data_IF_025154813278
#
_entry.id   IF_025154813278
#
_cell.length_a   1.000
_cell.length_b   1.000
_cell.length_c   1.000
_cell.angle_alpha   90.00
_cell.angle_beta   90.00
_cell.angle_gamma   90.00
#
_symmetry.space_group_name_H-M   'P 1'
#
loop_
_entity.id
_entity.type
_entity.pdbx_description
1 polymer ?
#
# COMPACT_ATOMS: atom_id res chain seq x y z
N UNK A 1 8.16 -20.66 -19.36
CA UNK A 1 7.60 -19.56 -18.49
C UNK A 1 6.41 -20.08 -18.50
N UNK A 2 5.83 -20.44 -17.08
CA UNK A 2 4.54 -21.06 -16.45
C UNK A 2 3.64 -19.98 -16.67
N UNK A 3 2.39 -20.13 -17.29
CA UNK A 3 1.35 -18.81 -17.47
C UNK A 3 1.30 -18.62 -15.88
N UNK A 4 0.88 -17.64 -15.43
CA UNK A 4 0.43 -17.50 -13.70
C UNK A 4 -1.14 -17.75 -13.74
N UNK A 5 -1.52 -18.38 -13.21
CA UNK A 5 -3.09 -19.02 -13.09
C UNK A 5 -3.76 -17.35 -12.35
N UNK A 6 -4.81 -16.98 -13.26
CA UNK A 6 -6.14 -15.90 -12.94
C UNK A 6 -6.01 -15.70 -11.39
N UNK A 7 -6.18 -17.04 -10.83
CA UNK A 7 -6.76 -16.87 -9.28
C UNK A 7 -5.54 -16.47 -8.83
N UNK A 8 -4.15 -16.29 -9.32
CA UNK A 8 -3.38 -16.02 -8.14
C UNK A 8 -3.46 -14.44 -8.35
N UNK A 9 -3.91 -13.86 -9.46
CA UNK A 9 -4.32 -12.19 -9.68
C UNK A 9 -5.43 -11.08 -9.09
N UNK A 10 -6.05 -11.95 -8.09
CA UNK A 10 -7.19 -11.49 -7.54
C UNK A 10 -6.41 -11.57 -6.07
N UNK A 11 -5.76 -12.54 -5.26
CA UNK A 11 -5.05 -12.34 -4.33
C UNK A 11 -3.80 -11.38 -3.92
N UNK A 12 -3.59 -11.03 -5.01
CA UNK A 12 -2.97 -9.69 -5.07
C UNK A 12 -3.36 -8.52 -5.06
N UNK A 13 -4.60 -8.31 -4.85
CA UNK A 13 -5.11 -7.31 -5.55
C UNK A 13 -5.97 -6.64 -3.98
N UNK A 14 -6.18 -7.26 -3.81
CA UNK A 14 -7.02 -7.39 -2.02
C UNK A 14 -5.60 -7.64 -1.00
N UNK A 15 -4.96 -8.34 -1.19
CA UNK A 15 -3.46 -8.10 -0.11
C UNK A 15 -3.07 -6.57 -0.70
N UNK A 16 -2.92 -6.09 -1.50
CA UNK A 16 -2.53 -4.83 -2.23
C UNK A 16 -3.43 -3.40 -1.76
N UNK A 17 -4.65 -3.83 -1.70
CA UNK A 17 -5.98 -3.22 -1.35
C UNK A 17 -5.28 -3.03 0.34
N UNK A 18 -5.28 -3.77 0.91
CA UNK A 18 -5.12 -4.44 2.26
C UNK A 18 -3.65 -3.40 2.73
N UNK A 19 -2.86 -3.78 1.87
CA UNK A 19 -1.35 -3.18 2.12
C UNK A 19 -1.10 -1.74 1.64
N UNK A 20 -2.15 -1.12 1.07
CA UNK A 20 -2.02 0.28 0.74
C UNK A 20 -2.54 0.82 1.94
N UNK A 21 -3.91 0.16 2.37
CA UNK A 21 -3.88 0.47 3.76
C UNK A 21 -2.79 0.73 4.72
N UNK A 22 -1.93 -0.47 4.84
CA UNK A 22 -0.76 -0.55 5.94
C UNK A 22 0.56 0.27 5.84
N UNK A 23 0.68 0.60 4.52
CA UNK A 23 2.05 1.48 4.14
C UNK A 23 1.61 2.56 4.33
N UNK A 24 0.32 3.37 4.20
CA UNK A 24 0.66 4.83 4.80
C UNK A 24 0.46 4.68 6.72
N UNK A 25 0.46 3.92 7.11
CA UNK A 25 0.50 3.85 8.90
C UNK A 25 2.25 4.18 9.61
N UNK A 26 2.93 4.03 8.53
CA UNK A 26 4.53 4.32 9.08
C UNK A 26 4.39 5.93 9.35
N UNK A 27 3.53 7.08 8.97
CA UNK A 27 3.41 8.34 9.76
C UNK A 27 2.47 8.73 10.68
N UNK A 28 2.12 7.87 11.35
CA UNK A 28 1.25 8.14 12.76
C UNK A 28 2.56 7.90 13.80
N UNK A 29 3.25 8.73 14.14
CA UNK A 29 4.49 8.54 15.64
C UNK A 29 3.49 9.10 16.65
N UNK A 30 2.36 10.18 16.40
CA UNK A 30 2.22 11.38 17.44
C UNK A 30 0.73 11.20 17.42
N UNK A 31 0.09 10.66 18.88
CA UNK A 31 -1.40 10.89 19.26
C UNK A 31 -2.13 9.45 19.91
N UNK A 32 -1.37 8.28 19.90
CA UNK A 32 -2.56 7.46 20.57
C UNK A 32 -1.77 7.81 21.89
N UNK A 33 -2.78 7.88 23.06
CA UNK A 33 -2.68 8.28 24.27
C UNK A 33 -2.25 6.54 24.82
N UNK A 34 -1.15 6.04 24.74
CA UNK A 34 -0.79 4.67 25.33
C UNK A 34 -0.70 5.34 26.85
N UNK A 35 -2.35 4.11 27.73
CA UNK A 35 -2.19 4.13 28.84
C UNK A 35 -1.41 2.25 29.49
N UNK A 36 -1.01 2.32 29.76
CA UNK A 36 -0.32 1.25 30.20
C UNK A 36 -1.29 0.75 31.69
N UNK A 37 -1.79 0.07 31.89
CA UNK A 37 -2.69 -0.78 32.71
C UNK A 37 -2.99 -1.94 32.79
N UNK A 38 -3.21 -2.62 34.23
CA UNK A 38 -2.96 -3.69 34.87
C UNK A 38 -4.45 -4.28 34.67
N UNK A 39 -5.10 -4.18 33.51
CA UNK A 39 -6.73 -4.35 33.55
C UNK A 39 -7.25 -4.97 32.56
N UNK A 40 -5.98 -5.93 31.72
CA UNK A 40 -6.23 -6.95 30.62
C UNK A 40 -6.45 -8.47 31.26
N UNK A 41 -7.27 -8.93 30.73
CA UNK A 41 -7.79 -10.15 30.99
C UNK A 41 -6.57 -11.08 30.08
N UNK A 42 -6.72 -12.78 30.67
CA UNK A 42 -5.89 -13.22 30.65
C UNK A 42 -5.62 -13.87 29.16
N UNK A 43 -4.55 -13.84 28.13
CA UNK A 43 -4.74 -14.37 27.05
C UNK A 43 -5.56 -13.08 26.09
N UNK A 44 -5.16 -11.94 26.57
CA UNK A 44 -5.72 -10.85 25.56
C UNK A 44 -4.04 -10.03 25.68
N UNK A 45 -3.85 -9.20 24.31
CA UNK A 45 -3.02 -8.58 24.24
C UNK A 45 -2.81 -6.92 23.94
N UNK A 46 -4.15 -6.62 23.59
CA UNK A 46 -5.05 -5.12 23.92
C UNK A 46 -5.91 -4.97 23.65
N UNK A 47 -6.58 -4.00 24.22
CA UNK A 47 -7.95 -3.54 24.57
C UNK A 47 -7.91 -1.98 23.68
N UNK A 48 -9.08 -1.96 22.74
CA UNK A 48 -9.39 -0.82 22.60
C UNK A 48 -10.69 -0.41 23.34
N UNK A 49 -10.93 0.55 23.89
CA UNK A 49 -12.40 1.11 24.77
C UNK A 49 -13.21 -0.56 25.26
N UNK A 50 -13.94 -1.12 24.78
CA UNK A 50 -14.56 -2.41 24.79
C UNK A 50 -14.35 -3.71 23.94
N UNK A 51 -13.18 -3.12 23.13
CA UNK A 51 -12.70 -4.24 21.97
C UNK A 51 -11.30 -5.12 22.38
N UNK A 52 -11.22 -6.23 22.80
CA UNK A 52 -9.86 -6.79 23.37
C UNK A 52 -9.50 -7.83 21.78
N UNK A 53 -8.21 -7.64 21.75
CA UNK A 53 -7.63 -8.57 20.88
C UNK A 53 -6.89 -9.41 22.00
N UNK A 54 -7.00 -10.85 21.21
CA UNK A 54 -6.74 -11.93 21.45
C UNK A 54 -5.33 -12.69 21.32
N UNK A 55 -4.30 -13.10 22.21
CA UNK A 55 -3.02 -14.32 21.47
C UNK A 55 -3.84 -14.50 20.39
N UNK A 56 -4.90 -15.28 20.67
CA UNK A 56 -5.30 -16.56 19.36
C UNK A 56 -5.55 -15.69 18.33
N UNK A 57 -6.07 -14.68 18.48
CA UNK A 57 -6.18 -14.13 16.88
C UNK A 57 -4.85 -14.05 16.52
N UNK A 58 -3.82 -12.77 17.04
CA UNK A 58 -2.76 -12.44 16.51
C UNK A 58 -2.13 -14.05 16.04
N UNK A 59 -2.27 -15.42 16.66
CA UNK A 59 -1.42 -16.68 16.33
C UNK A 59 -2.03 -16.66 15.00
N UNK A 60 -3.55 -16.26 14.94
CA UNK A 60 -4.05 -17.32 13.55
C UNK A 60 -3.37 -16.19 11.90
N UNK A 61 -3.14 -15.04 12.05
CA UNK A 61 -3.13 -14.32 11.33
C UNK A 61 -1.39 -14.62 11.11
N UNK A 62 -0.55 -14.71 12.10
CA UNK A 62 0.69 -15.48 12.18
C UNK A 62 0.96 -16.50 11.30
N UNK A 63 0.49 -17.25 11.83
CA UNK A 63 0.27 -18.81 11.37
C UNK A 63 0.24 -18.65 9.48
N UNK A 64 -0.87 -18.02 9.13
CA UNK A 64 -1.31 -17.88 8.04
C UNK A 64 0.31 -17.13 7.24
N UNK A 65 0.55 -15.80 7.55
CA UNK A 65 1.21 -15.14 6.94
C UNK A 65 2.78 -16.00 7.00
N UNK A 66 2.87 -16.39 8.14
CA UNK A 66 4.42 -17.37 8.33
C UNK A 66 4.44 -18.76 7.17
N UNK A 67 3.58 -19.58 7.13
CA UNK A 67 3.37 -20.73 6.28
C UNK A 67 3.30 -20.03 4.43
N UNK A 68 2.65 -18.72 4.27
CA UNK A 68 2.59 -18.28 3.08
C UNK A 68 4.47 -17.92 2.75
N UNK A 69 5.08 -17.17 3.22
CA UNK A 69 6.35 -16.74 3.41
C UNK A 69 7.11 -17.97 3.61
N UNK A 70 7.26 -18.36 4.07
CA UNK A 70 8.01 -20.03 4.36
C UNK A 70 8.01 -20.51 2.60
N UNK A 71 6.83 -21.01 2.70
CA UNK A 71 6.49 -21.55 1.43
C UNK A 71 7.10 -20.85 0.08
N UNK A 72 7.39 -19.44 0.17
CA UNK A 72 7.75 -18.57 -0.91
C UNK A 72 9.10 -18.93 -0.78
N UNK A 73 9.91 -18.14 0.28
CA UNK A 73 11.23 -17.45 0.35
C UNK A 73 11.78 -18.77 1.30
N UNK A 74 11.47 -19.87 2.06
CA UNK A 74 12.06 -20.19 2.87
C UNK A 74 12.00 -19.81 3.78
N UNK A 75 12.48 -20.80 5.41
CA UNK A 75 12.31 -19.96 6.56
C UNK A 75 13.65 -19.00 7.29
N UNK A 76 14.61 -19.31 6.52
CA UNK A 76 15.55 -17.23 6.47
C UNK A 76 15.12 -16.80 6.04
N UNK A 77 14.21 -16.28 5.13
CA UNK A 77 13.43 -14.73 5.19
C UNK A 77 13.69 -13.96 6.77
N UNK A 78 13.13 -14.35 7.83
CA UNK A 78 12.57 -14.36 8.67
C UNK A 78 14.14 -13.26 9.69
N UNK A 79 15.05 -13.49 8.84
CA UNK A 79 16.59 -13.20 9.59
C UNK A 79 16.93 -11.98 8.57
N UNK A 80 16.41 -11.90 7.70
CA UNK A 80 16.63 -11.16 6.50
C UNK A 80 16.81 -9.65 7.38
N UNK A 81 17.72 -8.92 7.17
CA UNK A 81 17.83 -7.55 7.35
C UNK A 81 17.04 -6.57 6.57
N UNK A 82 16.34 -5.98 7.29
CA UNK A 82 15.38 -4.86 6.82
C UNK A 82 15.67 -3.27 7.24
N UNK A 83 16.05 -2.89 6.58
CA UNK A 83 16.80 -1.38 7.16
C UNK A 83 17.50 -1.74 8.84
N UNK A 84 16.94 -1.11 9.96
CA UNK A 84 16.87 -1.44 11.51
C UNK A 84 17.01 -2.21 12.03
N UNK A 85 16.19 -3.47 11.99
CA UNK A 85 14.82 -4.09 11.83
C UNK A 85 15.47 -5.38 11.30
N UNK A 86 14.77 -6.85 11.59
CA UNK A 86 14.92 -8.12 10.61
C UNK A 86 13.68 -7.78 9.99
N UNK A 87 13.12 -8.63 9.09
CA UNK A 87 11.94 -9.20 8.60
C UNK A 87 10.87 -9.52 9.10
N UNK A 88 11.47 -10.45 10.36
CA UNK A 88 10.57 -10.82 11.36
C UNK A 88 10.14 -9.68 12.32
N UNK A 89 11.24 -8.92 12.79
CA UNK A 89 10.43 -7.58 13.36
C UNK A 89 9.64 -6.62 12.65
N UNK A 90 9.60 -6.28 11.35
CA UNK A 90 8.83 -5.63 10.30
C UNK A 90 7.55 -6.68 10.30
N UNK A 91 7.73 -8.04 10.59
CA UNK A 91 6.13 -8.54 9.68
C UNK A 91 5.62 -8.32 11.04
N UNK A 92 5.91 -8.77 12.15
CA UNK A 92 5.57 -8.14 13.87
C UNK A 92 4.69 -6.96 13.84
N UNK A 93 5.57 -5.91 13.37
CA UNK A 93 5.01 -4.78 13.83
C UNK A 93 3.99 -4.24 12.73
N UNK A 94 4.03 -4.62 12.11
CA UNK A 94 2.89 -5.09 10.26
C UNK A 94 1.68 -5.68 11.16
N UNK A 95 1.85 -7.09 11.56
CA UNK A 95 0.53 -7.70 12.19
C UNK A 95 -0.10 -6.72 13.22
N UNK A 96 0.52 -6.14 14.02
CA UNK A 96 0.47 -5.40 15.34
C UNK A 96 -0.69 -4.15 14.95
N UNK A 97 -0.08 -3.88 13.88
CA UNK A 97 -0.70 -2.36 13.76
C UNK A 97 -2.34 -2.62 12.80
N UNK A 98 -1.88 -4.43 12.00
CA UNK A 98 -3.65 -4.69 11.37
C UNK A 98 -4.41 -5.17 12.33
N UNK A 99 -3.85 -5.61 13.36
CA UNK A 99 -5.01 -5.84 14.06
C UNK A 99 -5.59 -4.89 15.54
N UNK A 100 -4.54 -3.66 15.57
CA UNK A 100 -5.02 -2.49 16.05
C UNK A 100 -6.18 -1.68 15.18
N UNK A 101 -5.60 -1.75 13.99
CA UNK A 101 -6.94 -1.25 12.77
C UNK A 101 -7.99 -1.71 12.78
N UNK A 102 -7.69 -3.25 12.47
CA UNK A 102 -9.47 -4.28 12.61
C UNK A 102 -10.32 -3.63 13.82
N UNK A 103 -9.68 -3.90 14.99
CA UNK A 103 -10.61 -3.45 16.38
C UNK A 103 -11.36 -2.28 16.15
N UNK A 104 -10.13 -0.66 15.68
CA UNK A 104 -10.87 0.55 15.37
C UNK A 104 -12.18 0.34 14.61
N UNK A 105 -11.39 -0.02 13.44
CA UNK A 105 -12.63 -0.42 12.65
C UNK A 105 -14.01 -0.56 12.82
N UNK A 106 -13.62 -2.02 13.59
CA UNK A 106 -15.17 -2.70 13.89
C UNK A 106 -15.91 -1.74 15.17
N UNK A 107 -15.12 -0.87 15.93
CA UNK A 107 -15.11 -0.09 16.57
C UNK A 107 -16.22 1.27 16.42
N UNK A 108 -15.68 1.79 15.24
CA UNK A 108 -16.13 2.62 14.22
C UNK A 108 -17.37 2.31 13.38
N UNK A 109 -17.10 1.35 13.23
CA UNK A 109 -18.66 0.43 12.32
C UNK A 109 -19.62 0.60 13.32
N UNK A 110 -19.51 0.15 14.16
CA UNK A 110 -20.14 0.55 15.66
C UNK A 110 -21.05 1.76 15.98
N UNK A 111 -20.13 2.58 16.47
CA UNK A 111 -20.32 3.91 16.27
C UNK A 111 -21.48 4.70 15.23
N UNK A 112 -21.08 4.13 14.11
CA UNK A 112 -22.08 4.90 13.00
C UNK A 112 -23.64 3.34 13.19
N UNK A 113 -23.75 2.57 13.68
CA UNK A 113 -25.25 1.58 13.33
C UNK A 113 -24.69 1.38 12.36
N UNK A 114 -23.76 0.80 11.97
CA UNK A 114 -23.21 -0.52 10.95
C UNK A 114 -23.16 -1.71 11.34
N UNK A 115 -24.46 -2.89 10.72
CA UNK A 115 -24.27 -3.90 11.06
C UNK A 115 -24.58 -4.60 10.23
N UNK A 116 -23.98 -6.42 10.65
CA UNK A 116 -24.42 -7.47 9.87
C UNK A 116 -25.55 -8.23 9.85
N UNK A 117 -26.19 -8.51 8.47
CA UNK A 117 -27.38 -9.37 8.24
C UNK A 117 -27.18 -10.51 8.70
N UNK A 118 -28.48 -11.03 9.20
CA UNK A 118 -28.29 -12.57 9.56
C UNK A 118 -27.87 -13.71 8.64
N UNK A 119 -27.85 -13.40 7.32
CA UNK A 119 -26.93 -14.11 6.08
C UNK A 119 -25.68 -13.76 6.49
N UNK A 120 -24.88 -12.34 6.59
CA UNK A 120 -23.79 -12.23 7.02
C UNK A 120 -23.24 -13.33 7.98
N UNK A 121 -24.12 -12.45 8.96
CA UNK A 121 -23.53 -13.72 10.37
C UNK A 121 -23.75 -15.69 10.01
N UNK A 122 -24.69 -15.69 9.47
CA UNK A 122 -24.35 -17.07 8.72
C UNK A 122 -22.96 -17.51 7.79
N UNK A 123 -23.01 -16.57 6.73
CA UNK A 123 -22.18 -16.84 6.05
C UNK A 123 -20.48 -16.53 6.99
N UNK A 124 -20.22 -16.34 8.07
CA UNK A 124 -19.23 -15.94 8.55
C UNK A 124 -19.23 -17.21 9.61
N UNK A 125 -20.16 -17.99 10.81
CA UNK A 125 -20.05 -19.03 10.53
C UNK A 125 -19.75 -20.40 9.62
N UNK A 126 -19.99 -20.33 8.34
CA UNK A 126 -19.60 -21.43 7.79
C UNK A 126 -18.12 -21.03 7.45
N UNK A 127 -17.49 -19.48 7.22
CA UNK A 127 -16.29 -19.68 7.08
C UNK A 127 -15.70 -20.26 8.45
N UNK A 128 -16.39 -20.11 9.39
CA UNK A 128 -15.44 -20.54 10.79
C UNK A 128 -15.29 -21.84 10.76
N UNK A 129 -16.12 -22.32 10.71
CA UNK A 129 -16.40 -24.39 10.04
C UNK A 129 -15.50 -24.39 9.45
N UNK A 130 -15.43 -24.03 8.34
CA UNK A 130 -14.34 -24.70 7.33
C UNK A 130 -12.89 -24.45 7.07
N UNK A 131 -12.67 -23.03 7.89
CA UNK A 131 -11.62 -23.10 8.15
C UNK A 131 -10.94 -24.18 9.68
N UNK A 132 -11.61 -24.85 10.80
CA UNK A 132 -11.75 -25.35 11.37
C UNK A 132 -11.48 -26.86 11.34
N UNK A 133 -12.03 -26.76 9.98
CA UNK A 133 -12.02 -28.45 9.56
C UNK A 133 -10.98 -28.68 8.47
N UNK A 134 -10.39 -27.64 8.10
CA UNK A 134 -8.58 -27.83 7.36
C UNK A 134 -7.83 -27.92 7.89
N UNK A 135 -7.84 -28.04 9.36
CA UNK A 135 -6.83 -27.41 10.26
C UNK A 135 -6.36 -28.77 10.23
N UNK A 136 -4.93 -29.06 10.70
CA UNK A 136 -4.64 -30.39 11.48
C UNK A 136 -5.06 -30.37 13.10
N UNK A 137 -4.67 -31.07 14.23
CA UNK A 137 -5.12 -31.23 15.64
C UNK A 137 -3.72 -30.44 15.77
N UNK A 138 -2.51 -30.18 15.40
CA UNK A 138 -1.37 -29.70 15.84
C UNK A 138 -1.96 -27.95 15.72
N UNK A 139 -2.27 -28.00 14.90
CA UNK A 139 -2.64 -26.39 14.32
C UNK A 139 -3.55 -25.75 15.15
N UNK A 140 -4.80 -26.35 14.99
CA UNK A 140 -5.96 -26.37 16.23
C UNK A 140 -5.28 -25.90 17.28
N UNK A 141 -4.79 -26.83 18.08
CA UNK A 141 -4.07 -26.81 19.39
C UNK A 141 -3.53 -25.22 19.29
N UNK A 142 -2.01 -25.38 18.45
CA UNK A 142 -1.63 -24.24 18.72
C UNK A 142 -2.15 -22.85 18.51
N UNK A 143 -3.53 -23.09 17.80
CA UNK A 143 -4.35 -21.61 17.40
C UNK A 143 -5.00 -21.05 18.88
N UNK A 144 -5.41 -22.22 19.55
CA UNK A 144 -6.66 -22.63 20.94
C UNK A 144 -7.41 -21.85 20.85
N UNK A 145 -8.29 -21.45 19.54
CA UNK A 145 -9.18 -20.73 19.22
C UNK A 145 -10.29 -21.84 19.17
N UNK A 146 -11.43 -21.44 19.55
CA UNK A 146 -13.18 -21.99 19.54
C UNK A 146 -13.81 -21.67 17.91
N UNK A 147 -14.91 -22.30 17.48
CA UNK A 147 -15.19 -22.28 16.18
C UNK A 147 -16.42 -20.80 16.56
N UNK A 148 -16.49 -20.38 17.32
CA UNK A 148 -17.63 -19.53 18.11
C UNK A 148 -16.61 -17.81 18.15
N UNK A 149 -15.34 -18.15 18.20
CA UNK A 149 -14.29 -17.05 18.36
C UNK A 149 -13.99 -16.56 17.16
N UNK A 150 -13.44 -17.56 16.01
CA UNK A 150 -13.47 -17.71 14.81
C UNK A 150 -14.77 -16.96 14.31
N UNK A 151 -15.55 -17.28 14.30
CA UNK A 151 -17.01 -16.80 13.72
C UNK A 151 -17.00 -15.20 13.92
N UNK A 152 -16.53 -15.06 15.46
CA UNK A 152 -16.77 -13.68 15.69
C UNK A 152 -15.80 -12.92 14.42
N UNK A 153 -14.13 -13.23 14.82
CA UNK A 153 -13.61 -12.55 14.26
C UNK A 153 -13.60 -12.71 12.33
N UNK A 154 -14.46 -13.52 12.06
CA UNK A 154 -14.70 -13.57 10.64
C UNK A 154 -16.02 -12.23 10.42
N UNK A 155 -16.67 -12.10 11.34
CA UNK A 155 -17.58 -10.84 11.87
C UNK A 155 -17.35 -9.90 11.59
N UNK A 156 -15.95 -9.69 12.62
CA UNK A 156 -15.14 -8.24 12.64
C UNK A 156 -14.64 -8.01 11.01
N UNK A 157 -13.85 -8.59 10.95
CA UNK A 157 -13.35 -8.51 9.01
C UNK A 157 -14.54 -8.03 8.34
N UNK A 158 -15.74 -8.73 8.37
CA UNK A 158 -16.94 -8.57 7.10
C UNK A 158 -17.51 -6.79 7.65
N UNK A 159 -17.95 -6.66 9.35
CA UNK A 159 -18.25 -5.25 9.46
C UNK A 159 -17.18 -4.68 8.95
N UNK A 160 -15.98 -4.60 9.31
CA UNK A 160 -14.74 -3.59 8.58
C UNK A 160 -14.59 -3.35 7.06
N UNK A 161 -14.61 -4.47 6.18
CA UNK A 161 -15.46 -4.08 5.36
C UNK A 161 -16.39 -3.25 4.48
N UNK A 162 -17.16 -3.30 5.61
CA UNK A 162 -18.86 -2.79 5.33
C UNK A 162 -18.83 -0.94 5.39
N UNK A 163 -17.59 -1.01 6.95
CA UNK A 163 -16.73 0.46 7.19
C UNK A 163 -16.60 0.98 5.93
N UNK A 164 -15.47 0.26 5.44
CA UNK A 164 -15.12 1.18 4.29
C UNK A 164 -15.67 1.33 3.14
N UNK A 165 -16.91 0.75 2.43
CA UNK A 165 -17.47 0.40 1.46
C UNK A 165 -18.06 1.85 2.07
N UNK A 166 -19.19 1.80 2.81
CA UNK A 166 -20.12 3.08 3.20
C UNK A 166 -19.36 4.32 3.39
N UNK A 167 -17.75 4.56 4.10
CA UNK A 167 -17.10 5.57 4.29
C UNK A 167 -16.96 6.15 2.68
N UNK A 168 -16.49 5.27 1.99
CA UNK A 168 -15.59 6.00 0.29
C UNK A 168 -16.82 5.74 -0.55
N UNK A 169 -18.24 5.24 -0.16
CA UNK A 169 -19.30 5.34 -0.95
C UNK A 169 -19.58 6.89 -1.81
N UNK A 170 -18.80 8.08 -1.35
CA UNK A 170 -18.93 9.00 -1.37
C UNK A 170 -17.94 10.16 -2.65
N UNK A 171 -16.85 9.12 -2.93
CA UNK A 171 -15.73 9.11 -3.81
C UNK A 171 -16.61 8.79 -4.73
N UNK A 172 -16.94 9.84 -6.08
CA UNK A 172 -17.39 9.46 -7.16
C UNK A 172 -16.89 8.70 -8.26
N UNK A 173 -18.08 8.03 -8.69
CA UNK A 173 -16.32 6.47 -10.08
C UNK A 173 -16.34 7.38 -10.63
N UNK A 174 -16.38 8.49 -11.32
CA UNK A 174 -16.18 9.24 -12.63
C UNK A 174 -15.31 10.24 -12.57
N UNK A 175 -13.90 9.30 -12.91
CA UNK A 175 -12.48 10.21 -12.74
C UNK A 175 -12.46 10.33 -14.39
N UNK A 176 -12.06 12.04 -14.44
CA UNK A 176 -11.77 12.49 -15.65
C UNK A 176 -11.14 11.35 -16.63
N UNK A 177 -11.20 12.01 -18.11
CA UNK A 177 -9.33 11.31 -18.74
C UNK A 177 -8.26 12.37 -18.82
N UNK A 178 -8.42 13.95 -18.38
CA UNK A 178 -7.38 14.49 -18.03
C UNK A 178 -6.75 14.42 -16.80
N UNK A 179 -7.70 14.39 -15.69
CA UNK A 179 -7.22 14.01 -14.68
C UNK A 179 -6.27 12.50 -14.31
N UNK A 180 -6.70 11.58 -15.41
CA UNK A 180 -5.78 10.44 -15.14
C UNK A 180 -4.91 10.21 -16.36
N UNK A 181 -5.18 11.14 -17.11
CA UNK A 181 -4.46 11.10 -18.04
C UNK A 181 -2.59 10.84 -18.11
N UNK A 182 -2.49 9.38 -19.11
CA UNK A 182 -0.93 8.89 -19.24
C UNK A 182 -0.65 9.29 -20.48
N UNK A 183 0.58 9.78 -20.66
CA UNK A 183 1.44 10.25 -21.73
C UNK A 183 2.85 9.77 -22.00
N UNK A 184 3.30 9.72 -23.30
CA UNK A 184 4.35 8.85 -23.26
C UNK A 184 5.75 10.34 -24.03
N UNK A 185 6.44 10.35 -23.21
CA UNK A 185 7.47 11.36 -23.17
C UNK A 185 9.01 11.20 -23.26
N UNK A 186 9.71 11.71 -24.61
CA UNK A 186 11.29 12.07 -24.03
C UNK A 186 11.75 12.86 -23.50
N UNK A 187 12.44 12.98 -22.83
CA UNK A 187 13.18 13.92 -22.16
C UNK A 187 14.80 14.23 -22.06
N UNK A 188 15.42 15.90 -22.26
CA UNK A 188 16.40 15.69 -21.94
C UNK A 188 16.86 16.25 -20.68
N UNK A 189 17.65 15.20 -19.79
CA UNK A 189 17.59 16.05 -17.75
C UNK A 189 18.92 16.37 -18.06
N UNK A 190 18.81 17.72 -17.76
CA UNK A 190 19.99 18.48 -16.96
C UNK A 190 20.16 18.45 -15.28
N UNK A 191 20.42 17.37 -15.00
CA UNK A 191 20.84 18.01 -13.32
C UNK A 191 21.45 18.67 -12.38
N UNK A 192 21.11 19.42 -11.48
CA UNK A 192 21.78 20.58 -10.73
C UNK A 192 22.28 20.12 -9.52
N UNK A 193 22.54 18.76 -9.43
CA UNK A 193 23.93 17.95 -8.63
C UNK A 193 24.72 17.17 -9.43
N UNK A 194 25.68 17.23 -7.89
CA UNK A 194 27.04 16.37 -9.07
C UNK A 194 27.13 15.82 -8.07
N UNK A 195 28.13 14.43 -8.30
CA UNK A 195 28.76 13.64 -7.12
C UNK A 195 30.09 14.41 -6.71
N UNK A 196 30.03 13.78 -5.46
CA UNK A 196 31.35 15.15 -5.09
C UNK A 196 32.81 13.95 -4.59
N UNK A 197 33.71 13.85 -4.47
CA UNK A 197 34.56 12.75 -4.16
C UNK A 197 34.19 12.09 -3.29
N UNK A 198 33.75 11.89 -2.13
CA UNK A 198 33.12 11.48 -0.91
C UNK A 198 31.70 10.67 -1.50
N UNK A 199 31.11 10.57 -2.78
CA UNK A 199 30.23 9.94 -3.14
C UNK A 199 28.94 10.55 -2.92
N UNK A 200 28.78 11.40 -2.14
CA UNK A 200 27.27 12.53 -1.90
C UNK A 200 27.22 13.44 -3.56
N UNK A 201 25.74 13.40 -3.20
CA UNK A 201 25.50 14.47 -3.93
C UNK A 201 24.76 15.47 -3.80
N UNK A 202 25.07 16.66 -4.60
CA UNK A 202 26.00 17.80 -3.92
C UNK A 202 25.23 18.85 -5.05
N UNK A 203 24.79 20.31 -4.73
CA UNK A 203 24.09 20.99 -5.84
C UNK A 203 25.42 21.41 -6.63
N UNK A 204 25.07 21.87 -7.31
CA UNK A 204 26.10 22.59 -8.38
C UNK A 204 26.67 23.98 -7.86
N UNK A 205 27.91 24.76 -8.10
CA UNK A 205 27.65 26.07 -8.19
C UNK A 205 27.44 27.34 -8.90
N UNK A 206 27.05 28.32 -8.67
CA UNK A 206 26.47 29.13 -9.34
C UNK A 206 27.10 29.45 -10.81
N UNK A 207 28.32 29.21 -10.94
CA UNK A 207 28.78 29.38 -11.96
C UNK A 207 28.23 27.96 -13.39
N UNK A 208 28.32 26.53 -12.56
CA UNK A 208 28.24 25.39 -13.02
C UNK A 208 26.49 25.26 -13.44
N UNK A 209 25.95 26.33 -12.51
CA UNK A 209 24.62 26.41 -12.70
C UNK A 209 24.08 26.79 -14.44
N UNK A 210 24.83 27.91 -14.62
CA UNK A 210 25.01 29.27 -15.66
C UNK A 210 25.06 28.29 -16.74
N UNK A 211 26.35 27.33 -16.47
CA UNK A 211 26.58 26.29 -17.92
C UNK A 211 25.56 25.59 -17.76
N UNK A 212 25.09 24.69 -17.01
CA UNK A 212 24.07 23.92 -17.26
C UNK A 212 22.27 24.62 -17.78
N UNK A 213 22.50 25.57 -17.51
CA UNK A 213 21.10 26.59 -18.00
C UNK A 213 21.73 26.71 -19.29
N UNK A 214 23.04 27.60 -19.22
CA UNK A 214 22.91 27.86 -21.04
C UNK A 214 22.86 26.15 -22.31
N UNK A 215 23.19 25.00 -21.46
CA UNK A 215 23.47 24.05 -22.24
C UNK A 215 21.91 23.30 -22.71
N UNK A 216 20.92 23.82 -21.70
CA UNK A 216 19.88 23.26 -21.45
C UNK A 216 18.73 24.32 -22.90
N UNK A 217 19.09 25.42 -22.90
CA UNK A 217 18.61 26.54 -23.51
C UNK A 217 19.42 25.81 -25.34
N UNK A 218 20.49 25.59 -25.20
CA UNK A 218 20.91 24.80 -26.48
C UNK A 218 20.08 24.02 -26.94
N UNK A 219 20.18 22.89 -26.37
CA UNK A 219 19.33 21.98 -26.89
C UNK A 219 17.83 22.14 -26.85
N UNK A 220 17.38 23.11 -26.47
CA UNK A 220 15.77 23.58 -26.78
C UNK A 220 16.05 24.08 -28.46
N UNK A 221 17.00 25.24 -28.32
CA UNK A 221 16.81 25.85 -29.54
C UNK A 221 16.94 24.46 -30.86
N UNK A 222 17.97 23.65 -30.69
CA UNK A 222 18.26 22.81 -31.35
C UNK A 222 16.99 21.93 -31.85
N UNK A 223 16.30 21.29 -31.01
CA UNK A 223 15.15 20.61 -30.68
C UNK A 223 14.21 21.29 -31.19
N UNK A 224 13.64 22.77 -31.24
CA UNK A 224 12.60 23.57 -32.18
C UNK A 224 13.21 23.92 -33.47
N UNK A 225 15.02 23.64 -33.70
CA UNK A 225 14.88 23.37 -35.13
C UNK A 225 15.37 22.14 -35.95
N UNK A 226 14.73 21.13 -35.20
CA UNK A 226 14.67 20.28 -36.17
C UNK A 226 15.59 18.74 -35.46
N UNK A 227 16.92 19.35 -34.59
CA UNK A 227 17.67 18.06 -35.13
C UNK A 227 16.91 16.96 -34.62
N UNK A 228 17.57 15.81 -34.34
CA UNK A 228 16.85 14.25 -33.78
C UNK A 228 16.66 14.85 -32.14
N UNK A 229 15.72 14.52 -31.30
CA UNK A 229 15.49 14.61 -30.52
C UNK A 229 16.63 13.28 -29.67
N UNK A 230 16.21 12.27 -30.28
CA UNK A 230 17.10 10.80 -29.58
C UNK A 230 19.06 11.02 -29.70
N UNK A 231 19.21 11.71 -30.54
CA UNK A 231 20.77 12.53 -30.78
C UNK A 231 20.91 13.31 -29.27
N UNK A 232 19.62 14.09 -29.28
CA UNK A 232 20.21 15.58 -28.47
C UNK A 232 20.00 14.84 -26.83
N UNK A 233 19.15 13.52 -26.55
CA UNK A 233 18.78 12.68 -25.61
C UNK A 233 20.47 12.66 -25.01
N UNK A 234 21.29 11.83 -26.02
CA UNK A 234 22.59 11.10 -25.71
C UNK A 234 23.70 12.03 -25.75
N UNK A 235 23.66 13.25 -26.47
CA UNK A 235 24.29 13.99 -26.17
C UNK A 235 24.34 15.12 -24.87
N UNK A 236 23.39 15.60 -24.18
CA UNK A 236 22.95 15.94 -23.49
C UNK A 236 22.44 15.66 -22.19
N UNK A 237 21.67 14.62 -22.00
CA UNK A 237 20.73 13.80 -20.97
C UNK A 237 21.63 13.37 -19.31
N UNK A 238 21.88 13.91 -18.58
CA UNK A 238 22.11 13.04 -17.34
C UNK A 238 20.89 11.58 -17.12
N UNK A 239 20.29 11.02 -18.16
CA UNK A 239 19.49 10.17 -17.61
C UNK A 239 19.31 9.15 -19.30
N UNK A 240 18.90 8.32 -18.84
CA UNK A 240 19.36 7.34 -20.00
C UNK A 240 18.30 7.63 -21.34
N UNK A 241 19.10 7.66 -22.45
CA UNK A 241 18.16 7.69 -23.47
C UNK A 241 16.68 6.68 -23.82
N UNK A 242 15.43 7.10 -24.18
CA UNK A 242 14.15 6.75 -24.41
C UNK A 242 13.40 7.81 -23.79
N UNK A 243 12.02 6.67 -24.15
CA UNK A 243 10.39 7.71 -23.87
C UNK A 243 10.36 6.69 -22.24
N UNK A 244 9.36 7.68 -21.47
CA UNK A 244 8.93 7.44 -20.45
C UNK A 244 7.50 7.52 -20.30
N UNK A 245 6.34 6.41 -19.44
CA UNK A 245 5.54 6.91 -19.19
C UNK A 245 5.16 8.00 -18.49
N UNK A 246 4.47 8.75 -18.27
CA UNK A 246 4.06 9.73 -17.39
C UNK A 246 2.76 10.11 -16.85
N UNK A 247 2.17 9.97 -15.56
CA UNK A 247 1.21 9.87 -15.20
C UNK A 247 1.27 11.45 -14.47
N UNK A 248 -0.35 12.20 -14.36
CA UNK A 248 -0.51 13.83 -13.94
C UNK A 248 -0.19 13.33 -12.24
N UNK A 249 0.06 13.85 -11.37
CA UNK A 249 0.80 14.49 -9.91
C UNK A 249 1.77 13.18 -9.35
N UNK A 250 2.37 12.85 -10.09
CA UNK A 250 3.33 11.64 -9.80
C UNK A 250 4.86 12.21 -9.97
N UNK A 251 5.06 13.63 -10.51
CA UNK A 251 5.90 14.50 -11.11
C UNK A 251 6.15 15.59 -10.44
N UNK A 252 7.25 16.72 -10.57
CA UNK A 252 7.04 18.06 -10.23
C UNK A 252 6.16 19.15 -10.78
N UNK A 253 5.64 19.58 -9.91
CA UNK A 253 4.24 20.69 -10.75
C UNK A 253 4.54 21.59 -11.69
N UNK A 254 5.88 22.34 -11.66
CA UNK A 254 6.14 23.09 -13.08
C UNK A 254 6.78 22.36 -14.26
N UNK A 255 6.67 21.02 -13.75
CA UNK A 255 7.09 20.00 -15.21
C UNK A 255 6.00 19.22 -15.87
N UNK A 256 5.03 18.95 -14.92
CA UNK A 256 3.37 18.51 -15.09
C UNK A 256 2.94 20.00 -15.79
N UNK A 257 2.44 21.08 -15.27
CA UNK A 257 1.69 22.33 -15.86
C UNK A 257 2.86 22.06 -17.54
N UNK A 258 3.76 21.93 -17.55
CA UNK A 258 4.66 22.65 -18.72
C UNK A 258 4.38 21.42 -19.91
N UNK A 259 4.37 20.00 -19.40
CA UNK A 259 4.09 18.65 -20.18
C UNK A 259 2.91 18.36 -20.82
N UNK A 260 1.89 18.44 -19.89
CA UNK A 260 0.79 18.34 -20.04
C UNK A 260 -0.19 19.16 -21.03
N UNK A 261 0.17 19.93 -21.31
CA UNK A 261 -0.47 20.81 -22.65
C UNK A 261 0.60 20.68 -23.80
N UNK A 262 1.46 19.98 -23.66
CA UNK A 262 1.84 19.46 -25.18
C UNK A 262 1.08 18.59 -26.14
N UNK A 263 0.98 19.05 -27.33
CA UNK A 263 0.49 18.11 -28.20
C UNK A 263 1.41 17.25 -28.75
N UNK A 264 0.76 16.15 -29.52
CA UNK A 264 1.47 14.73 -30.00
C UNK A 264 2.86 15.72 -30.77
N UNK A 265 3.94 15.07 -30.85
CA UNK A 265 5.18 15.76 -31.20
C UNK A 265 6.09 16.93 -31.03
N UNK A 266 4.87 17.50 -30.42
CA UNK A 266 5.49 18.54 -29.71
C UNK A 266 6.31 18.92 -28.50
N UNK A 267 7.28 20.14 -28.47
CA UNK A 267 8.49 19.73 -27.83
C UNK A 267 8.47 21.08 -27.13
N UNK A 268 8.99 21.20 -25.71
CA UNK A 268 9.01 22.55 -24.66
C UNK A 268 9.81 22.92 -24.73
N UNK A 269 10.22 24.13 -24.47
CA UNK A 269 10.79 25.00 -23.68
C UNK A 269 11.87 24.18 -22.55
N UNK A 270 12.95 25.41 -21.87
CA UNK A 270 13.57 24.95 -21.03
C UNK A 270 12.18 25.15 -19.62
N UNK A 271 12.26 23.48 -18.95
CA UNK A 271 11.91 23.56 -17.61
C UNK A 271 12.62 23.55 -16.38
N UNK A 272 12.33 24.30 -15.77
CA UNK A 272 12.95 25.15 -14.77
C UNK A 272 12.54 23.77 -13.15
N UNK A 273 13.22 22.46 -12.40
CA UNK A 273 12.55 22.14 -11.01
C UNK A 273 13.46 22.80 -10.14
N UNK A 274 13.20 22.23 -8.77
CA UNK A 274 14.58 21.78 -7.86
C UNK A 274 15.78 21.70 -8.18
N UNK A 275 15.44 20.29 -8.76
CA UNK A 275 16.60 19.16 -8.90
C UNK A 275 17.39 19.36 -10.10
N UNK A 276 16.40 19.65 -10.87
CA UNK A 276 17.04 19.39 -12.72
C UNK A 276 16.51 20.32 -13.42
N UNK A 277 16.82 20.72 -14.63
CA UNK A 277 16.03 21.13 -15.85
C UNK A 277 15.89 20.54 -17.09
N UNK A 278 15.03 20.51 -18.15
CA UNK A 278 14.02 19.42 -18.62
C UNK A 278 13.99 20.57 -20.04
N UNK A 279 14.49 19.48 -21.07
CA UNK A 279 13.29 19.93 -22.56
C UNK A 279 12.68 18.52 -22.93
N UNK A 280 11.86 18.30 -23.29
CA UNK A 280 10.50 17.24 -23.16
C UNK A 280 9.80 17.56 -24.27
N UNK A 281 9.65 16.49 -25.30
CA UNK A 281 8.97 16.30 -26.46
C UNK A 281 8.00 15.26 -26.28
N UNK A 282 6.95 15.86 -26.33
CA UNK A 282 5.54 14.30 -25.97
C UNK A 282 5.41 13.55 -27.23
N UNK A 283 5.49 12.49 -27.04
CA UNK A 283 5.49 11.41 -28.37
C UNK A 283 4.45 10.84 -28.09
N UNK A 284 3.24 11.16 -27.28
CA UNK A 284 1.68 10.65 -27.10
C UNK A 284 1.46 11.45 -25.96
N UNK A 285 0.32 12.39 -26.32
CA UNK A 285 -0.26 12.98 -25.35
C UNK A 285 -2.03 12.31 -24.87
N UNK A 286 -1.92 10.73 -24.87
CA UNK A 286 -2.83 10.06 -24.58
C UNK A 286 -2.46 8.54 -25.15
N UNK A 287 -2.22 8.05 -24.05
CA UNK A 287 -2.23 6.55 -24.06
C UNK A 287 -3.34 6.17 -23.25
N UNK A 288 -4.90 5.33 -24.10
CA UNK A 288 -6.02 5.42 -23.64
C UNK A 288 -5.90 4.16 -22.73
N UNK A 289 -5.08 2.96 -22.83
CA UNK A 289 -5.57 1.81 -22.02
C UNK A 289 -4.84 2.42 -20.45
N UNK A 290 -3.48 2.86 -20.70
CA UNK A 290 -2.75 3.24 -19.06
C UNK A 290 -3.65 4.17 -18.64
N UNK A 291 -4.18 5.13 -19.50
CA UNK A 291 -5.32 6.32 -18.56
C UNK A 291 -6.11 5.61 -17.83
N UNK A 292 -6.75 4.63 -18.90
CA UNK A 292 -8.09 3.74 -18.19
C UNK A 292 -7.77 2.99 -16.73
N UNK A 293 -6.32 2.25 -17.08
CA UNK A 293 -6.05 1.82 -15.76
C UNK A 293 -5.74 2.67 -14.31
N UNK A 294 -4.82 4.04 -14.79
CA UNK A 294 -4.79 4.97 -13.90
C UNK A 294 -6.07 5.61 -13.41
N UNK A 295 -7.28 5.41 -13.86
CA UNK A 295 -8.56 6.04 -13.26
C UNK A 295 -8.73 4.84 -11.93
N UNK A 296 -8.55 3.94 -12.41
CA UNK A 296 -8.44 2.83 -10.64
C UNK A 296 -8.05 3.39 -10.01
N UNK A 297 -6.94 3.72 -10.43
CA UNK A 297 -5.43 3.83 -9.19
C UNK A 297 -6.14 5.03 -8.79
N UNK A 298 -6.51 6.25 -9.10
CA UNK A 298 -6.56 7.74 -8.39
C UNK A 298 -8.11 7.13 -7.79
N UNK A 299 -9.21 6.53 -8.31
CA UNK A 299 -9.97 6.03 -7.44
C UNK A 299 -9.65 5.10 -6.07
N UNK A 300 -8.88 4.69 -6.42
CA UNK A 300 -8.12 3.28 -4.95
C UNK A 300 -7.44 4.41 -4.24
N UNK A 301 -6.96 5.13 -4.08
CA UNK A 301 -6.26 6.69 -3.70
C UNK A 301 -7.18 7.66 -3.38
N UNK A 302 -8.30 8.18 -3.88
CA UNK A 302 -8.99 8.90 -2.90
C UNK A 302 -9.73 8.56 -2.01
N UNK A 303 -10.40 6.86 -2.42
CA UNK A 303 -11.25 6.23 -1.30
C UNK A 303 -10.33 5.88 -0.24
N UNK A 304 -8.98 5.55 -0.42
CA UNK A 304 -7.92 5.76 0.98
C UNK A 304 -8.20 6.64 1.84
N UNK A 305 -7.97 7.91 0.80
CA UNK A 305 -7.47 9.09 1.77
C UNK A 305 -8.74 9.58 2.36
N UNK A 306 -9.76 9.54 2.07
CA UNK A 306 -11.36 9.73 2.85
C UNK A 306 -11.27 8.62 3.73
N UNK A 307 -11.17 7.38 3.73
CA UNK A 307 -11.20 6.64 4.79
C UNK A 307 -10.31 6.80 5.91
N UNK A 308 -8.70 7.32 5.68
CA UNK A 308 -7.93 7.29 6.97
C UNK A 308 -8.36 8.59 7.42
N UNK A 309 -8.43 9.80 6.67
CA UNK A 309 -8.73 11.03 7.54
C UNK A 309 -9.88 10.46 8.37
N UNK A 310 -10.97 10.12 7.82
CA UNK A 310 -12.06 9.87 9.35
C UNK A 310 -11.86 9.08 10.36
N UNK A 311 -10.74 7.79 9.90
CA UNK A 311 -10.65 6.31 10.54
C UNK A 311 -9.62 7.04 11.84
N UNK A 312 -8.47 7.83 11.39
CA UNK A 312 -7.42 8.84 12.26
C UNK A 312 -8.03 9.83 13.45
N UNK A 313 -9.21 10.55 12.68
CA UNK A 313 -9.78 11.38 13.75
C UNK A 313 -10.79 10.67 14.36
N UNK A 314 -10.84 9.70 14.15
CA UNK A 314 -11.84 8.69 15.11
C UNK A 314 -11.27 7.99 16.28
N UNK A 315 -10.00 7.24 15.49
CA UNK A 315 -9.08 6.85 16.81
C UNK A 315 -8.45 7.06 17.61
N UNK A 316 -8.03 8.67 17.20
CA UNK A 316 -7.48 9.44 17.94
C UNK A 316 -8.10 9.91 19.24
N UNK A 317 -9.15 9.52 19.56
CA UNK A 317 -10.23 9.62 20.98
C UNK A 317 -10.18 8.69 21.76
N UNK A 318 -9.82 7.44 21.04
CA UNK A 318 -10.35 6.09 21.41
C UNK A 318 -9.02 5.84 22.68
N UNK A 319 -9.60 5.02 23.80
CA UNK A 319 -8.54 4.55 25.00
C UNK A 319 -7.78 3.09 24.76
N UNK A 320 -6.61 2.69 24.65
CA UNK A 320 -5.53 1.54 24.25
C UNK A 320 -5.02 1.85 25.44
N UNK A 321 -5.33 0.22 25.65
CA UNK A 321 -4.54 -0.31 26.90
C UNK A 321 -3.72 -1.79 26.12
N UNK A 322 -2.49 -1.91 27.14
CA UNK A 322 -1.45 -2.52 25.96
C UNK A 322 -0.74 -3.66 27.26
N UNK A 323 -0.97 -4.76 26.92
CA UNK A 323 -0.32 -5.41 28.13
C UNK A 323 1.09 -5.50 27.79
N UNK A 324 1.69 -5.26 28.78
CA UNK A 324 3.52 -5.31 29.02
C UNK A 324 4.09 -6.78 28.69
N UNK A 325 4.85 -6.60 27.51
CA UNK A 325 5.11 -7.73 27.03
C UNK A 325 4.86 -8.39 26.38
N UNK A 326 3.29 -8.91 26.07
CA UNK A 326 2.32 -9.73 25.46
C UNK A 326 2.54 -10.20 24.42
N UNK A 327 3.31 -9.16 23.18
CA UNK A 327 3.80 -9.55 22.43
C UNK A 327 4.71 -10.24 22.17
N UNK A 328 5.43 -11.25 23.15
CA UNK A 328 6.71 -12.04 23.21
C UNK A 328 6.41 -13.32 22.59
N UNK A 329 5.20 -13.69 22.95
CA UNK A 329 4.52 -15.36 22.74
C UNK A 329 4.32 -15.13 21.19
N UNK A 330 4.12 -14.20 20.69
CA UNK A 330 3.81 -14.22 19.12
C UNK A 330 4.63 -13.13 18.49
N UNK A 331 5.08 -14.21 17.57
CA UNK A 331 6.72 -13.71 16.93
C UNK A 331 7.26 -14.80 15.84
N UNK A 332 7.47 -14.09 14.65
CA UNK A 332 7.84 -14.74 13.66
C UNK A 332 9.15 -16.23 13.32
N UNK A 333 9.64 -15.59 14.64
CA UNK A 333 11.07 -16.69 14.79
C UNK A 333 10.45 -17.69 15.30
N UNK A 334 9.19 -17.78 16.26
CA UNK A 334 9.10 -18.93 17.14
C UNK A 334 8.57 -20.23 16.03
N UNK A 335 8.81 -21.30 16.53
CA UNK A 335 7.87 -22.50 15.29
C UNK A 335 6.34 -22.07 15.49
N UNK A 336 6.34 -22.74 14.11
CA UNK A 336 4.15 -22.53 14.18
C UNK A 336 4.03 -23.85 12.86
N UNK A 337 3.09 -24.35 13.19
CA UNK A 337 2.30 -25.27 12.50
C UNK A 337 2.57 -25.11 11.34
N UNK A 338 2.29 -26.50 10.25
CA UNK A 338 2.15 -26.00 8.80
C UNK A 338 0.36 -26.06 8.75
N UNK A 339 0.13 -24.87 8.15
CA UNK A 339 -1.52 -24.63 8.21
C UNK A 339 -1.64 -24.84 6.41
N UNK A 340 -2.36 -25.33 5.99
CA UNK A 340 -2.54 -26.02 4.77
C UNK A 340 -4.13 -24.52 4.40
N UNK A 341 -4.93 -24.22 5.46
CA UNK A 341 -6.06 -23.12 4.99
C UNK A 341 -5.59 -21.98 5.59
N UNK A 342 -6.14 -20.94 4.75
CA UNK A 342 -5.80 -19.06 5.02
C UNK A 342 -6.96 -18.89 5.11
N UNK A 343 -7.04 -17.57 6.16
CA UNK A 343 -8.36 -16.94 6.43
C UNK A 343 -8.91 -16.23 5.21
N UNK A 344 -8.25 -16.15 4.65
CA UNK A 344 -8.99 -14.74 3.42
C UNK A 344 -9.11 -15.18 2.43
N UNK A 345 -8.84 -16.38 1.78
CA UNK A 345 -9.21 -17.62 0.59
C UNK A 345 -10.24 -17.73 1.26
N UNK A 346 -10.51 -18.65 2.21
CA UNK A 346 -11.86 -18.72 2.55
C UNK A 346 -12.84 -17.77 2.67
N UNK A 347 -12.42 -16.62 3.46
CA UNK A 347 -13.26 -15.40 3.64
C UNK A 347 -14.05 -15.19 2.28
N UNK A 348 -12.73 -14.97 0.71
CA UNK A 348 -13.22 -14.70 -0.57
C UNK A 348 -14.24 -15.50 -1.22
N UNK A 349 -14.09 -16.98 -0.95
CA UNK A 349 -14.69 -18.21 -1.15
C UNK A 349 -16.04 -18.35 -0.53
N UNK A 350 -16.20 -17.42 0.76
CA UNK A 350 -17.50 -17.75 1.30
C UNK A 350 -18.14 -16.24 1.08
N UNK A 351 -17.87 -15.24 0.81
CA UNK A 351 -18.61 -13.52 1.33
C UNK A 351 -18.54 -13.37 -0.59
N UNK A 352 -17.62 -13.81 -1.10
CA UNK A 352 -17.12 -13.11 -2.18
C UNK A 352 -17.61 -14.28 -3.66
N UNK A 353 -17.94 -14.86 -3.28
CA UNK A 353 -18.41 -16.51 -4.44
C UNK A 353 -19.16 -15.91 -5.22
N UNK A 354 -18.46 -15.66 -6.42
CA UNK A 354 -18.83 -15.46 -8.13
C UNK A 354 -20.47 -16.14 -7.96
N UNK A 355 -21.91 -16.01 -8.24
CA UNK A 355 -23.14 -16.38 -8.52
C UNK A 355 -22.90 -17.48 -9.16
N UNK A 356 -23.13 -18.77 -9.41
CA UNK A 356 -23.12 -19.69 -10.01
C UNK A 356 -24.18 -19.63 -11.30
#
# INVERSE_FOLDING_TARGET
MKSLSKKKRGKFWLLAAMCVLLLCCAGCKDDVQLKLTTGLNEGELFRIEKKACTEAEARLFLMNQKNEYENTYGENIWKAEVGETTFAGQMKDQLQAFLYQLKGMVLMAESRGITLSDEEKGLAAVAAKEYMAGLSVEAASYLGMTEEQLTQLYQEYRLAERLVTQVTAIVEDEISDDEARVIEVQQIVFSKKKLAEDGRLVALSATELADVRAKAQEAADRAAAGDSFTLLQETYSSEPVGSIRVSRFDVDKAWENAVFVLGKEEISGVIETEDALYVVRCVNNLLGEETQTNKEVIRQRKKAQIFYQEYNAYVAKLLVQNKEGGWQSVAFTNWVPDCDVDFYEIYESVFHADPQ
#
